data_IF_246548909337
#
_entry.id   IF_246548909337
#
_cell.length_a   1.000
_cell.length_b   1.000
_cell.length_c   1.000
_cell.angle_alpha   90.00
_cell.angle_beta   90.00
_cell.angle_gamma   90.00
#
_symmetry.space_group_name_H-M   'P 1'
#
loop_
_entity.id
_entity.type
_entity.pdbx_description
1 polymer ?
#
# COMPACT_ATOMS: atom_id res chain seq x y z
N UNK A 1 69.37 10.58 -31.24
CA UNK A 1 68.22 9.00 -30.84
C UNK A 1 66.92 9.16 -30.28
N UNK A 2 66.07 8.86 -31.56
CA UNK A 2 64.74 9.28 -30.85
C UNK A 2 64.17 7.73 -30.25
N UNK A 3 64.03 7.52 -29.64
CA UNK A 3 62.52 6.54 -28.94
C UNK A 3 61.41 6.86 -29.35
N UNK A 4 60.81 6.03 -30.44
CA UNK A 4 59.35 6.11 -30.61
C UNK A 4 58.88 5.06 -29.03
N UNK A 5 58.04 5.47 -28.62
CA UNK A 5 57.53 4.54 -27.21
C UNK A 5 56.10 4.10 -28.17
N UNK A 6 55.90 2.80 -28.56
CA UNK A 6 55.13 2.15 -29.52
C UNK A 6 54.09 2.14 -28.20
N UNK A 7 52.87 2.91 -28.55
CA UNK A 7 51.60 3.03 -27.45
C UNK A 7 50.89 1.37 -27.91
N UNK A 8 51.07 0.39 -26.75
CA UNK A 8 50.07 -0.61 -26.83
C UNK A 8 48.68 -0.41 -26.76
N UNK A 9 48.09 -1.14 -27.84
CA UNK A 9 46.45 -0.78 -28.36
C UNK A 9 45.92 -1.41 -27.24
N UNK A 10 44.97 -1.16 -26.19
CA UNK A 10 44.44 -2.39 -25.23
C UNK A 10 44.04 -3.20 -26.21
N UNK A 11 44.11 -4.37 -25.97
CA UNK A 11 43.57 -5.80 -26.08
C UNK A 11 42.12 -5.26 -26.33
N UNK A 12 41.08 -5.87 -27.40
CA UNK A 12 39.73 -5.67 -27.55
C UNK A 12 38.87 -5.67 -26.34
N UNK A 13 39.20 -6.86 -25.73
CA UNK A 13 38.38 -7.74 -24.39
C UNK A 13 38.70 -6.78 -23.58
N UNK A 14 39.95 -5.93 -23.17
CA UNK A 14 39.93 -4.64 -22.15
C UNK A 14 38.65 -3.81 -22.56
N UNK A 15 38.68 -3.27 -23.43
CA UNK A 15 37.58 -2.05 -23.69
C UNK A 15 36.16 -2.73 -23.75
N UNK A 16 35.96 -3.54 -24.48
CA UNK A 16 34.61 -4.20 -24.24
C UNK A 16 34.26 -4.77 -22.31
N UNK A 17 35.25 -5.08 -21.96
CA UNK A 17 34.84 -5.22 -20.23
C UNK A 17 34.84 -3.87 -19.89
N UNK A 18 35.55 -2.61 -20.30
CA UNK A 18 35.53 -1.61 -19.59
C UNK A 18 34.18 -0.96 -19.67
N UNK A 19 33.80 -0.88 -21.12
CA UNK A 19 32.49 -0.71 -21.97
C UNK A 19 31.22 -1.08 -20.85
N UNK A 20 31.21 -2.56 -20.87
CA UNK A 20 30.42 -3.62 -19.79
C UNK A 20 30.53 -2.68 -18.38
N UNK A 21 31.60 -2.41 -17.72
CA UNK A 21 31.44 -1.61 -16.57
C UNK A 21 31.03 -0.39 -16.32
N UNK A 22 31.05 0.24 -17.52
CA UNK A 22 30.71 1.89 -17.20
C UNK A 22 29.50 1.79 -17.74
N UNK A 23 28.38 1.18 -18.48
CA UNK A 23 27.44 0.59 -18.85
C UNK A 23 26.36 0.51 -17.07
N UNK A 24 27.16 -0.72 -16.60
CA UNK A 24 26.63 -1.13 -15.28
C UNK A 24 26.67 0.03 -13.81
N UNK A 25 27.93 0.70 -14.17
CA UNK A 25 28.02 2.05 -13.27
C UNK A 25 26.70 3.12 -13.46
N UNK A 26 26.64 3.58 -14.79
CA UNK A 26 25.71 4.43 -15.13
C UNK A 26 24.10 4.04 -15.14
N UNK A 27 24.38 1.93 -15.23
CA UNK A 27 23.14 1.87 -14.78
C UNK A 27 22.50 2.20 -13.58
N UNK A 28 23.47 1.98 -12.59
CA UNK A 28 23.20 1.91 -10.94
C UNK A 28 23.11 3.27 -10.83
N UNK A 29 23.77 4.41 -11.54
CA UNK A 29 23.97 5.82 -11.14
C UNK A 29 22.16 6.10 -11.22
N UNK A 30 21.46 6.06 -12.66
CA UNK A 30 20.52 6.17 -13.02
C UNK A 30 19.43 5.80 -12.62
N UNK A 31 19.24 4.65 -12.25
CA UNK A 31 18.73 3.55 -11.11
C UNK A 31 18.37 4.83 -9.71
N UNK A 32 20.00 4.84 -9.24
CA UNK A 32 19.90 5.85 -8.08
C UNK A 32 19.16 6.82 -8.17
N UNK A 33 19.32 7.37 -8.70
CA UNK A 33 18.87 9.04 -8.99
C UNK A 33 17.68 9.43 -9.52
N UNK A 34 16.92 8.15 -10.34
CA UNK A 34 15.24 8.56 -10.27
C UNK A 34 14.78 8.20 -9.47
N UNK A 35 14.02 9.49 -8.22
CA UNK A 35 13.53 9.30 -7.63
C UNK A 35 11.71 8.99 -8.00
N UNK A 36 11.03 7.54 -7.31
CA UNK A 36 9.81 7.70 -7.74
C UNK A 36 8.73 8.65 -7.73
N UNK A 37 8.41 8.95 -9.00
CA UNK A 37 7.19 9.65 -8.76
C UNK A 37 6.59 9.48 -8.20
N UNK A 38 6.56 9.97 -6.85
CA UNK A 38 5.07 10.03 -6.21
C UNK A 38 3.86 10.02 -6.20
N UNK A 39 3.11 9.39 -6.90
CA UNK A 39 1.85 10.29 -6.87
C UNK A 39 1.49 10.94 -5.14
N UNK A 40 0.80 12.14 -6.19
CA UNK A 40 0.93 13.04 -5.02
C UNK A 40 -0.27 12.93 -4.27
N UNK A 41 -0.67 11.90 -3.76
CA UNK A 41 -1.72 11.65 -2.21
C UNK A 41 -1.46 13.02 -1.62
N UNK A 42 -2.74 13.66 -1.09
CA UNK A 42 -3.09 14.95 0.00
C UNK A 42 -4.02 13.83 1.00
N UNK A 43 -3.71 14.46 1.87
CA UNK A 43 -4.80 13.76 3.17
C UNK A 43 -6.04 14.21 2.93
N UNK A 44 -7.33 12.90 2.62
CA UNK A 44 -8.71 13.35 2.38
C UNK A 44 -9.05 14.25 3.68
N UNK A 45 -9.62 15.60 3.02
CA UNK A 45 -10.54 16.39 3.79
C UNK A 45 -11.89 16.06 3.54
N UNK A 46 -12.50 14.96 3.42
CA UNK A 46 -14.05 14.81 3.36
C UNK A 46 -15.30 14.93 5.00
N UNK A 47 -15.46 15.73 4.90
CA UNK A 47 -16.34 15.41 6.61
C UNK A 47 -17.23 14.25 6.34
N UNK A 48 -17.24 13.73 7.55
CA UNK A 48 -17.70 12.10 7.73
C UNK A 48 -19.02 12.35 7.70
N UNK A 49 -19.66 11.28 6.22
CA UNK A 49 -20.83 10.90 5.93
C UNK A 49 -21.64 9.70 5.88
N UNK A 50 -22.85 9.60 6.43
CA UNK A 50 -23.38 8.43 7.48
C UNK A 50 -24.03 8.18 5.77
N UNK A 51 -23.54 6.80 5.40
CA UNK A 51 -24.04 5.70 4.00
C UNK A 51 -24.90 5.19 4.39
N UNK A 52 -25.12 4.61 5.29
CA UNK A 52 -26.85 3.61 6.02
C UNK A 52 -26.17 1.92 4.64
N UNK A 53 -27.14 1.84 4.35
CA UNK A 53 -26.81 0.58 3.46
C UNK A 53 -26.40 0.76 2.14
N UNK A 54 -25.91 1.47 1.60
CA UNK A 54 -25.83 1.95 0.43
C UNK A 54 -24.29 0.92 -0.38
N UNK A 55 -24.25 0.91 -1.56
CA UNK A 55 -22.97 0.50 -1.85
C UNK A 55 -22.41 1.83 -2.40
N UNK A 56 -21.03 2.41 -1.56
CA UNK A 56 -20.41 3.05 -1.54
C UNK A 56 -19.00 2.97 -2.18
N UNK A 57 -18.42 3.83 -3.22
CA UNK A 57 -17.11 3.52 -4.00
C UNK A 57 -17.07 2.65 -5.63
N UNK A 58 -16.27 2.90 -6.10
CA UNK A 58 -14.47 3.11 -5.99
C UNK A 58 -14.51 4.38 -5.59
N UNK A 59 -14.02 4.63 -4.17
CA UNK A 59 -13.03 5.53 -3.88
C UNK A 59 -11.95 5.61 -3.32
N UNK A 60 -11.25 6.38 -2.91
CA UNK A 60 -9.85 6.97 -2.56
C UNK A 60 -9.44 7.38 -1.12
N UNK A 61 -9.06 7.21 -0.06
CA UNK A 61 -8.98 7.73 0.85
C UNK A 61 -7.29 7.66 1.72
N UNK A 62 -7.06 8.67 1.80
CA UNK A 62 -5.66 9.22 2.08
C UNK A 62 -5.75 9.49 3.66
N UNK A 63 -5.27 8.90 4.70
CA UNK A 63 -4.63 9.47 6.00
C UNK A 63 -3.46 9.58 6.63
N UNK A 64 -3.30 10.45 7.89
CA UNK A 64 -2.21 10.21 8.24
C UNK A 64 -2.15 9.22 9.50
N UNK A 65 -1.07 7.66 9.42
CA UNK A 65 -0.74 7.19 10.40
C UNK A 65 0.56 6.90 10.57
N UNK A 66 1.08 8.27 10.48
CA UNK A 66 2.64 8.18 11.04
C UNK A 66 2.55 7.81 12.64
N UNK A 67 1.75 8.17 13.29
CA UNK A 67 1.93 8.30 14.81
C UNK A 67 2.46 6.36 15.53
N UNK A 68 3.30 6.32 16.43
CA UNK A 68 3.93 5.16 16.78
C UNK A 68 2.77 3.92 17.79
N UNK A 69 2.10 5.27 18.84
CA UNK A 69 1.76 4.77 20.03
C UNK A 69 0.33 4.46 19.87
N UNK A 70 -0.24 5.20 18.41
CA UNK A 70 -1.86 5.27 18.74
C UNK A 70 -2.21 5.10 17.14
N UNK A 71 -3.60 4.48 17.02
CA UNK A 71 -4.08 3.73 15.50
C UNK A 71 -5.18 4.86 14.91
N UNK A 72 -4.79 5.07 14.03
CA UNK A 72 -5.48 6.22 13.06
C UNK A 72 -6.59 5.23 12.44
N UNK A 73 -7.70 5.50 12.90
CA UNK A 73 -9.41 4.37 12.93
C UNK A 73 -9.82 4.84 11.56
N UNK A 74 -10.94 4.46 10.51
CA UNK A 74 -11.46 4.38 9.67
C UNK A 74 -12.98 3.38 9.91
N UNK A 75 -13.96 4.43 9.49
CA UNK A 75 -15.43 3.57 9.79
C UNK A 75 -16.19 3.80 7.67
N UNK A 76 -16.36 2.68 7.49
CA UNK A 76 -16.75 2.62 5.91
C UNK A 76 -18.27 3.05 6.01
N UNK A 77 -18.78 3.18 7.10
CA UNK A 77 -20.12 3.75 7.32
C UNK A 77 -20.25 5.11 7.07
N UNK A 78 -18.93 5.84 7.29
CA UNK A 78 -18.92 7.16 7.62
C UNK A 78 -18.28 7.85 6.22
N UNK A 79 -17.49 7.22 5.70
CA UNK A 79 -16.38 7.50 4.99
C UNK A 79 -15.70 8.58 5.46
N UNK A 80 -15.04 7.56 6.37
CA UNK A 80 -13.92 8.60 7.17
C UNK A 80 -13.47 8.65 8.38
N UNK A 81 -12.23 8.95 8.33
CA UNK A 81 -11.48 8.99 9.19
C UNK A 81 -12.16 9.17 11.07
N UNK A 82 -12.06 8.36 12.22
CA UNK A 82 -12.71 9.11 12.91
C UNK A 82 -11.59 8.88 14.16
N UNK A 83 -12.02 10.03 15.54
CA UNK A 83 -11.42 9.88 17.02
C UNK A 83 -12.15 9.21 17.83
N UNK A 84 -13.02 9.13 17.55
CA UNK A 84 -14.07 7.83 18.65
C UNK A 84 -15.00 7.10 17.99
N UNK A 85 -16.10 6.62 18.74
CA UNK A 85 -17.19 5.52 18.25
C UNK A 85 -16.72 4.62 17.60
N UNK A 86 -17.55 3.82 17.12
CA UNK A 86 -17.63 2.38 16.13
C UNK A 86 -15.98 3.04 15.03
N UNK A 87 -15.60 1.83 14.56
CA UNK A 87 -14.42 2.05 13.57
C UNK A 87 -14.15 0.51 12.80
N UNK A 88 -14.21 0.42 11.39
CA UNK A 88 -13.64 -0.77 10.85
C UNK A 88 -12.78 -1.42 10.27
N UNK A 89 -11.88 -0.66 10.29
CA UNK A 89 -9.99 -0.29 10.04
C UNK A 89 -9.49 0.40 10.51
N UNK A 90 -8.18 0.06 10.78
CA UNK A 90 -7.10 1.05 11.54
C UNK A 90 -5.79 0.77 11.29
N UNK A 91 -5.09 2.11 11.33
CA UNK A 91 -3.93 1.77 10.57
C UNK A 91 -2.57 2.93 11.27
N UNK A 92 -1.69 2.06 11.93
CA UNK A 92 -0.52 2.43 12.44
C UNK A 92 0.64 2.03 11.86
N UNK A 93 1.65 2.70 11.56
CA UNK A 93 2.73 2.88 10.28
C UNK A 93 2.47 2.16 9.19
N UNK A 94 2.79 1.21 8.62
CA UNK A 94 2.84 -0.26 7.55
C UNK A 94 1.58 -0.62 8.16
N UNK A 95 0.76 -0.72 9.46
CA UNK A 95 0.25 -1.64 9.63
C UNK A 95 -1.41 -1.64 9.70
N UNK A 96 -2.12 -2.70 9.38
CA UNK A 96 -3.43 -2.32 9.10
C UNK A 96 -4.00 -3.71 10.06
N UNK A 97 -5.37 -3.11 10.51
CA UNK A 97 -6.32 -4.28 11.60
C UNK A 97 -7.19 -3.81 11.09
N UNK A 98 -8.16 -4.99 11.26
CA UNK A 98 -9.59 -5.05 11.79
C UNK A 98 -10.34 -4.55 13.10
N UNK A 99 -10.92 -3.88 13.03
CA UNK A 99 -12.36 -3.66 14.71
C UNK A 99 -12.77 -5.34 14.56
N UNK A 100 -12.73 -5.08 16.59
CA UNK A 100 -12.69 -6.31 17.20
C UNK A 100 -14.44 -7.15 16.55
N UNK A 101 -14.29 -8.12 16.35
CA UNK A 101 -15.15 -9.11 15.94
C UNK A 101 -15.22 -8.77 14.08
N UNK A 102 -14.56 -7.83 13.42
CA UNK A 102 -14.15 -7.95 12.46
C UNK A 102 -13.18 -9.41 11.84
N UNK A 103 -12.60 -8.84 10.69
CA UNK A 103 -11.50 -9.75 10.16
C UNK A 103 -11.31 -9.18 8.74
N UNK A 104 -10.27 -9.36 7.95
CA UNK A 104 -9.16 -9.60 7.06
C UNK A 104 -9.35 -10.98 5.77
N UNK A 105 -9.21 -11.06 4.82
CA UNK A 105 -9.03 -12.07 4.04
C UNK A 105 -8.23 -11.14 2.80
N UNK A 106 -6.96 -11.82 2.05
CA UNK A 106 -6.16 -11.83 1.28
C UNK A 106 -6.18 -12.77 0.20
N UNK A 107 -6.51 -11.39 -0.88
CA UNK A 107 -7.98 -12.03 -2.30
C UNK A 107 -6.39 -12.22 -3.15
N UNK A 108 -5.55 -11.72 -2.89
CA UNK A 108 -4.03 -11.88 -3.72
C UNK A 108 -3.94 -10.08 -4.86
N UNK A 109 -3.01 -10.52 -5.42
CA UNK A 109 -2.93 -9.73 -6.79
C UNK A 109 -3.97 -9.69 -7.70
N UNK A 110 -4.48 -8.88 -7.80
CA UNK A 110 -6.23 -9.06 -9.24
C UNK A 110 -6.17 -7.64 -9.32
N UNK A 111 -6.86 -7.26 -10.61
CA UNK A 111 -7.12 -6.19 -11.31
C UNK A 111 -8.65 -5.74 -9.95
N UNK A 112 -8.72 -4.68 -9.33
CA UNK A 112 -9.61 -3.83 -8.06
C UNK A 112 -10.59 -4.30 -9.01
N UNK A 113 -11.37 -3.86 -10.19
CA UNK A 113 -12.46 -4.07 -11.03
C UNK A 113 -13.13 -5.52 -11.17
N UNK A 114 -12.01 -6.84 -10.76
CA UNK A 114 -12.60 -7.77 -11.35
C UNK A 114 -13.32 -8.49 -10.20
N UNK A 115 -13.30 -8.32 -8.83
CA UNK A 115 -13.82 -8.85 -7.67
C UNK A 115 -14.99 -8.25 -7.38
N UNK A 116 -16.30 -8.86 -7.85
CA UNK A 116 -17.71 -8.29 -7.68
C UNK A 116 -18.49 -8.62 -6.53
N UNK A 117 -18.08 -10.09 -5.96
CA UNK A 117 -18.24 -10.43 -4.79
C UNK A 117 -17.35 -10.95 -3.80
N UNK A 118 -17.33 -10.87 -2.61
CA UNK A 118 -16.52 -11.25 -1.44
C UNK A 118 -16.44 -12.68 -0.92
N UNK A 119 -15.54 -13.26 -0.60
CA UNK A 119 -15.84 -14.39 -0.12
C UNK A 119 -16.60 -15.06 1.12
N UNK A 120 -17.31 -15.98 1.67
CA UNK A 120 -18.37 -16.07 2.86
C UNK A 120 -17.41 -16.02 3.95
N UNK A 121 -16.21 -17.04 3.63
CA UNK A 121 -15.22 -17.26 4.90
C UNK A 121 -13.81 -17.05 4.79
N UNK A 122 -13.13 -17.09 5.76
CA UNK A 122 -11.68 -16.80 5.55
C UNK A 122 -10.84 -15.89 6.41
N UNK A 123 -12.10 -14.90 6.89
CA UNK A 123 -11.95 -13.46 7.80
C UNK A 123 -10.96 -13.47 8.39
N UNK A 124 -9.12 -13.21 9.00
CA UNK A 124 -8.33 -13.63 9.51
C UNK A 124 -8.89 -12.31 10.97
N UNK A 125 -9.47 -12.75 11.99
CA UNK A 125 -9.17 -11.57 13.15
C UNK A 125 -7.50 -11.03 13.20
N UNK A 126 -7.60 -9.94 13.94
CA UNK A 126 -6.33 -9.98 14.80
C UNK A 126 -5.65 -10.86 15.66
N UNK A 127 -3.98 -11.00 16.05
CA UNK A 127 -3.46 -11.57 16.46
C UNK A 127 -2.81 -9.92 17.36
N UNK A 128 -3.74 -10.29 18.51
CA UNK A 128 -3.19 -9.26 19.62
C UNK A 128 -1.90 -9.78 20.42
N UNK A 129 -1.26 -8.72 20.74
CA UNK A 129 0.07 -8.29 21.49
C UNK A 129 0.74 -7.06 21.06
N UNK A 130 2.09 -7.29 22.03
CA UNK A 130 2.66 -5.29 21.88
C UNK A 130 2.56 -4.82 20.71
N UNK A 131 2.26 -5.55 19.31
CA UNK A 131 2.46 -5.03 18.07
C UNK A 131 0.87 -6.43 17.46
N UNK A 132 -0.10 -5.68 17.94
CA UNK A 132 -0.99 -6.16 17.06
C UNK A 132 -0.70 -6.00 15.47
N UNK A 133 -1.07 -7.13 15.18
CA UNK A 133 -1.48 -7.49 13.58
C UNK A 133 -2.53 -8.30 13.06
N UNK A 134 -2.90 -7.87 11.60
CA UNK A 134 -3.88 -8.97 10.82
C UNK A 134 -3.17 -9.92 10.37
N UNK A 135 -3.06 -11.27 10.16
CA UNK A 135 -2.17 -12.09 9.72
C UNK A 135 -2.68 -12.14 8.28
N UNK A 136 -3.99 -11.46 7.93
CA UNK A 136 -3.92 -11.54 6.60
C UNK A 136 -3.41 -10.89 5.21
N UNK A 137 -3.35 -9.36 6.36
CA UNK A 137 -2.15 -8.44 5.49
C UNK A 137 -1.04 -8.27 5.25
N UNK A 138 -0.23 -8.96 6.29
CA UNK A 138 1.31 -9.27 6.58
C UNK A 138 1.86 -8.18 5.97
N UNK A 139 2.90 -8.69 5.17
CA UNK A 139 3.43 -6.80 4.39
C UNK A 139 3.02 -6.94 3.02
N UNK A 140 2.02 -5.99 3.34
CA UNK A 140 1.31 -5.57 2.11
C UNK A 140 2.19 -4.56 1.30
N UNK A 141 3.37 -4.74 1.45
CA UNK A 141 4.54 -3.53 0.64
C UNK A 141 5.67 -4.79 0.39
N UNK A 142 6.21 -4.18 -0.78
CA UNK A 142 7.89 -4.80 -1.26
C UNK A 142 8.89 -3.83 -0.73
N UNK A 143 9.85 -4.05 -0.23
CA UNK A 143 10.97 -3.08 0.25
C UNK A 143 12.02 -3.16 -0.88
N UNK A 144 12.50 -2.08 -1.12
CA UNK A 144 13.38 -2.29 -1.71
C UNK A 144 14.67 -1.77 -0.70
N UNK A 145 15.60 -2.54 -1.02
CA UNK A 145 16.88 -2.79 -0.07
C UNK A 145 18.00 -0.86 -0.60
N UNK A 146 17.63 -0.89 -2.08
CA UNK A 146 18.86 0.05 -2.71
C UNK A 146 18.42 1.75 -2.40
N UNK A 147 16.60 1.75 -2.18
CA UNK A 147 16.41 3.13 -2.09
C UNK A 147 15.46 3.17 -0.74
N UNK A 148 15.43 2.21 -0.24
CA UNK A 148 15.02 2.44 1.24
C UNK A 148 13.23 2.53 1.74
N UNK A 149 12.60 2.52 0.34
CA UNK A 149 11.43 2.45 -0.16
C UNK A 149 10.42 1.40 -0.14
N UNK A 150 9.33 1.50 0.64
CA UNK A 150 7.78 0.70 0.13
C UNK A 150 7.14 0.76 -0.67
N UNK A 151 6.83 0.13 -1.89
CA UNK A 151 6.27 -0.10 -2.46
C UNK A 151 4.75 -0.98 -2.82
N UNK A 152 3.50 -0.39 -2.38
CA UNK A 152 2.57 -1.53 -2.58
C UNK A 152 2.87 -2.61 -3.40
N UNK A 153 2.31 -3.87 -2.87
CA UNK A 153 1.93 -5.14 -4.17
C UNK A 153 0.57 -5.25 -4.43
N UNK A 154 -0.22 -4.09 -4.23
CA UNK A 154 -1.47 -3.89 -5.30
C UNK A 154 -2.29 -4.92 -5.05
N UNK A 155 -2.18 -5.79 -3.86
CA UNK A 155 -2.57 -7.01 -2.98
C UNK A 155 -4.32 -6.37 -2.96
N UNK A 156 -5.45 -7.10 -3.14
CA UNK A 156 -6.98 -6.98 -2.78
C UNK A 156 -6.96 -7.74 -1.51
N UNK A 157 -7.95 -6.97 -0.68
CA UNK A 157 -8.34 -7.19 0.52
C UNK A 157 -9.67 -7.42 0.78
N UNK A 158 -10.35 -8.33 0.95
CA UNK A 158 -12.06 -8.28 1.75
C UNK A 158 -11.98 -7.71 3.64
N UNK A 159 -13.04 -7.15 3.48
CA UNK A 159 -12.74 -6.90 5.42
C UNK A 159 -14.11 -7.16 5.39
N UNK A 160 -14.55 -8.10 6.47
CA UNK A 160 -15.63 -8.10 6.96
C UNK A 160 -15.84 -7.32 8.41
N UNK A 161 -16.54 -5.94 8.42
CA UNK A 161 -16.73 -5.21 9.20
C UNK A 161 -17.74 -6.00 10.87
N UNK A 162 -17.15 -5.64 12.09
CA UNK A 162 -18.10 -6.03 13.41
C UNK A 162 -19.50 -5.84 12.92
N UNK A 163 -19.69 -5.32 12.04
CA UNK A 163 -21.35 -4.88 11.90
C UNK A 163 -21.74 -5.91 10.94
N UNK A 164 -21.26 -6.89 10.66
CA UNK A 164 -21.38 -7.68 9.49
C UNK A 164 -22.18 -6.97 7.99
N UNK A 165 -21.29 -6.21 7.85
CA UNK A 165 -20.84 -5.36 6.23
C UNK A 165 -19.54 -5.71 5.60
N UNK A 166 -19.14 -5.60 4.38
CA UNK A 166 -18.28 -6.10 3.62
C UNK A 166 -17.80 -4.96 2.58
N UNK A 167 -16.65 -4.61 2.66
CA UNK A 167 -15.66 -3.72 1.91
C UNK A 167 -14.66 -4.67 1.29
N UNK A 168 -14.29 -4.32 0.16
CA UNK A 168 -13.27 -4.50 -0.61
C UNK A 168 -11.83 -3.29 -0.43
N UNK A 169 -10.55 -3.73 -0.49
CA UNK A 169 -9.75 -2.57 -0.01
C UNK A 169 -8.87 -3.09 -0.88
N UNK A 170 -7.62 -1.89 -1.49
CA UNK A 170 -6.66 -1.74 -2.00
C UNK A 170 -5.86 -0.68 -1.59
N UNK A 171 -4.45 -1.54 -0.48
CA UNK A 171 -3.70 -0.36 -0.36
C UNK A 171 -3.10 0.45 -1.63
N UNK A 172 -2.71 1.40 -1.73
CA UNK A 172 -1.93 2.11 -2.70
C UNK A 172 -0.72 3.25 -2.96
N UNK A 173 -0.63 3.17 -1.32
CA UNK A 173 0.55 4.29 -1.47
C UNK A 173 0.66 4.36 0.26
N UNK A 174 1.91 4.35 0.89
CA UNK A 174 2.78 5.00 1.88
C UNK A 174 3.18 5.64 2.32
N UNK A 175 3.05 7.19 1.32
CA UNK A 175 3.72 8.18 1.26
C UNK A 175 2.61 9.17 0.48
N UNK A 176 2.43 10.73 0.92
CA UNK A 176 1.58 11.31 0.22
C UNK A 176 2.83 12.71 0.72
N UNK A 177 1.47 14.07 0.15
CA UNK A 177 2.42 14.98 0.11
C UNK A 177 2.68 15.61 1.75
N UNK A 178 1.52 15.47 2.24
CA UNK A 178 1.04 15.98 3.78
C UNK A 178 1.94 15.54 4.65
N UNK A 179 2.38 14.55 4.98
CA UNK A 179 2.75 13.22 6.46
C UNK A 179 3.99 12.70 6.09
N UNK A 180 4.39 12.52 4.41
CA UNK A 180 5.28 11.82 4.09
C UNK A 180 5.67 10.35 4.15
N UNK A 181 5.52 10.08 5.43
CA UNK A 181 5.89 8.43 5.51
C UNK A 181 4.84 8.34 6.44
N UNK A 182 4.70 7.15 6.17
CA UNK A 182 3.08 6.70 6.62
C UNK A 182 1.67 7.04 6.67
N UNK A 183 1.60 7.92 5.65
CA UNK A 183 0.61 8.21 4.94
C UNK A 183 0.30 7.41 3.85
N UNK A 184 -0.89 6.85 4.66
CA UNK A 184 -1.76 5.42 3.64
C UNK A 184 -2.52 5.65 2.97
N UNK A 185 -2.45 5.73 1.15
CA UNK A 185 -3.67 6.10 0.53
C UNK A 185 -4.38 4.66 0.30
N UNK A 186 -5.64 4.71 0.38
CA UNK A 186 -6.37 3.06 -0.41
C UNK A 186 -7.11 3.42 -1.22
N UNK A 187 -8.22 2.46 -2.01
CA UNK A 187 -8.86 2.72 -2.87
C UNK A 187 -9.85 1.37 -1.90
N UNK A 188 -11.26 1.65 -1.80
CA UNK A 188 -12.11 0.94 -1.57
C UNK A 188 -13.75 1.15 -2.15
N UNK A 189 -14.20 -0.32 -2.00
CA UNK A 189 -15.81 -0.50 -2.23
C UNK A 189 -16.50 -0.30 -1.23
N UNK A 190 -17.76 -0.17 -0.53
CA UNK A 190 -18.13 -0.57 1.08
C UNK A 190 -19.74 -0.79 0.54
N UNK A 191 -19.97 -2.11 1.20
CA UNK A 191 -21.31 -2.73 0.82
C UNK A 191 -22.24 -2.46 2.15
N UNK A 192 -23.20 -1.42 2.71
CA UNK A 192 -23.65 -1.07 3.62
C UNK A 192 -24.94 -2.41 3.72
N UNK A 193 -25.27 -2.77 2.93
CA UNK A 193 -26.77 -3.51 3.51
C UNK A 193 -26.36 -5.08 3.95
N UNK A 194 -24.77 -5.26 3.92
CA UNK A 194 -24.28 -6.60 4.42
C UNK A 194 -23.94 -7.95 3.59
N UNK A 195 -24.88 -7.65 2.35
CA UNK A 195 -24.11 -8.56 1.15
C UNK A 195 -22.71 -8.75 1.09
N UNK A 196 -22.15 -9.45 0.28
CA UNK A 196 -21.21 -9.75 -0.38
C UNK A 196 -20.16 -8.84 -1.54
N UNK A 197 -21.39 -8.45 -2.11
CA UNK A 197 -21.45 -7.57 -3.24
C UNK A 197 -21.14 -6.65 -3.21
N UNK A 198 -19.49 -6.44 -3.85
CA UNK A 198 -18.67 -4.97 -4.25
C UNK A 198 -18.65 -4.41 -5.09
N UNK A 199 -19.66 -4.22 -5.96
CA UNK A 199 -19.81 -3.93 -7.60
C UNK A 199 -21.22 -3.61 -7.72
N UNK A 200 -21.28 -2.93 -8.69
CA UNK A 200 -22.89 -2.05 -8.95
C UNK A 200 -23.34 -3.37 -10.30
#
# INVERSE_FOLDING_TARGET
>A
MSRQSSAARPPILVLVIGGAFLLLVASLVIGSLTTPEYPAFALSAAPPAIVGDSLIGPGTYTLDASATDRWRRFDFGRNAAVDSGPWDLAFRRFRLIAAPGGGIVDLGPAPFDSVFELPAAGYAANTAGPDTANPAVGKWYAYSMLSHLLTSKHHLYGVRTPRGKYAKLELLAYYCRDAGTACITFRYVYQGNGTRRVAR
#
